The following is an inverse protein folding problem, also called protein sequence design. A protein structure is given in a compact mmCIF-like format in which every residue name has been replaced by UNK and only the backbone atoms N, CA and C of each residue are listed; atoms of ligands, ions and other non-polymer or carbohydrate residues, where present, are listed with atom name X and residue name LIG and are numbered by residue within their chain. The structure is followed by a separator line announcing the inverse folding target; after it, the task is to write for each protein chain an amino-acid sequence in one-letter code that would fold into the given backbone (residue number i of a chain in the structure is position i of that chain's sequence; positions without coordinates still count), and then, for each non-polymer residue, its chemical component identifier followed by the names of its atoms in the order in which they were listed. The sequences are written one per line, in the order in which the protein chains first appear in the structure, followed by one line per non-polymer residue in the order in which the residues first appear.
data_IF_222235385050
#
_entry.id   IF_222235385050
#
_cell.length_a   1.000
_cell.length_b   1.000
_cell.length_c   1.000
_cell.angle_alpha   90.00
_cell.angle_beta   90.00
_cell.angle_gamma   90.00
#
_symmetry.space_group_name_H-M   'P 1'
#
loop_
_entity.id
_entity.type
_entity.pdbx_description
1 polymer ?
#
# COMPACT_ATOMS: atom_id res chain seq x y z
N UNK A 1 42.13 -4.73 -7.25
CA UNK A 1 42.22 -5.08 -5.61
C UNK A 1 42.72 -4.27 -5.08
N UNK A 2 42.08 -3.95 -4.18
CA UNK A 2 42.72 -3.15 -3.07
C UNK A 2 43.23 -3.86 -1.90
N UNK A 3 42.85 -4.69 -1.37
CA UNK A 3 42.98 -5.15 0.08
C UNK A 3 42.97 -7.18 -0.41
N UNK A 4 43.97 -7.72 -0.56
CA UNK A 4 43.64 -9.11 -0.84
C UNK A 4 43.54 -10.10 0.28
N UNK A 5 43.30 -9.76 1.59
CA UNK A 5 42.54 -10.60 2.93
C UNK A 5 41.14 -9.84 3.02
N UNK A 6 40.78 -9.19 1.88
CA UNK A 6 39.35 -9.04 1.57
C UNK A 6 39.00 -9.63 0.56
N UNK A 7 38.71 -11.19 0.30
CA UNK A 7 38.62 -11.75 -1.15
C UNK A 7 36.65 -11.52 -1.15
N UNK A 8 36.15 -11.12 -0.26
CA UNK A 8 34.78 -10.95 -0.81
C UNK A 8 34.05 -9.49 -0.65
N UNK A 9 35.18 -8.43 -0.34
CA UNK A 9 34.26 -7.24 -0.77
C UNK A 9 33.83 -6.37 -1.95
N UNK A 10 33.50 -7.76 -2.97
CA UNK A 10 32.65 -7.08 -3.77
C UNK A 10 33.67 -5.99 -5.00
N UNK A 11 32.55 -4.74 -5.39
CA UNK A 11 33.27 -4.05 -6.21
C UNK A 11 33.69 -3.05 -5.29
N UNK A 12 33.69 -2.87 -3.45
CA UNK A 12 34.33 -2.04 -3.32
C UNK A 12 36.03 -2.32 -2.39
N UNK A 13 36.24 -3.39 -2.99
CA UNK A 13 37.75 -3.93 -3.02
C UNK A 13 38.22 -3.76 -3.98
N UNK A 14 37.80 -3.46 -5.43
CA UNK A 14 38.18 -3.03 -6.39
C UNK A 14 38.85 -0.98 -6.78
N UNK A 15 39.27 -1.03 -7.08
CA UNK A 15 39.59 0.44 -7.88
C UNK A 15 40.79 0.19 -9.08
N UNK A 16 40.54 1.39 -9.98
CA UNK A 16 41.30 1.31 -10.89
C UNK A 16 42.84 2.03 -10.78
N UNK A 17 43.47 1.18 -11.55
CA UNK A 17 45.27 1.54 -11.16
C UNK A 17 45.61 3.17 -10.90
N UNK A 18 46.19 3.37 -9.95
CA UNK A 18 46.93 4.91 -9.92
C UNK A 18 48.59 4.85 -10.58
N UNK A 19 48.69 4.00 -10.97
CA UNK A 19 50.14 3.77 -11.23
C UNK A 19 49.79 4.44 -12.90
N UNK A 20 51.26 5.38 -13.44
CA UNK A 20 51.41 6.25 -14.13
C UNK A 20 51.12 5.73 -15.49
N UNK A 21 51.53 4.08 -15.61
CA UNK A 21 51.66 3.24 -16.56
C UNK A 21 50.25 2.42 -16.75
N UNK A 22 49.80 2.72 -16.55
CA UNK A 22 47.88 2.59 -16.20
C UNK A 22 48.11 0.84 -16.02
N UNK A 23 49.11 0.34 -15.45
CA UNK A 23 49.02 -1.05 -14.67
C UNK A 23 50.00 -0.96 -14.18
N UNK A 24 50.24 -2.29 -13.01
CA UNK A 24 51.14 -3.19 -12.59
C UNK A 24 51.20 -4.33 -12.95
N UNK A 25 51.49 -4.95 -13.53
CA UNK A 25 51.64 -6.40 -13.98
C UNK A 25 53.12 -7.03 -13.27
N UNK A 26 52.25 -8.00 -12.52
CA UNK A 26 53.51 -8.98 -11.89
C UNK A 26 53.86 -8.53 -10.90
N UNK A 27 53.49 -7.28 -10.45
CA UNK A 27 53.93 -6.47 -9.16
C UNK A 27 52.39 -6.33 -8.34
N UNK A 28 52.78 -5.93 -7.30
CA UNK A 28 52.16 -5.40 -6.17
C UNK A 28 50.94 -4.45 -6.69
N UNK A 29 49.87 -4.41 -6.61
CA UNK A 29 48.34 -3.64 -7.51
C UNK A 29 48.50 -2.03 -6.53
N UNK A 30 48.81 -0.93 -7.79
CA UNK A 30 49.27 0.00 -6.99
C UNK A 30 48.29 0.85 -6.40
N UNK A 31 47.09 0.39 -5.95
CA UNK A 31 46.06 0.94 -5.57
C UNK A 31 46.33 -0.13 -4.19
N UNK A 32 47.38 -0.79 -3.53
CA UNK A 32 47.23 -1.39 -2.37
C UNK A 32 47.12 -0.82 -1.48
N UNK A 33 45.63 -1.05 -0.53
CA UNK A 33 45.55 -0.36 1.02
C UNK A 33 45.10 -1.31 1.65
N UNK A 34 45.03 -1.29 2.95
CA UNK A 34 44.12 -2.14 3.82
C UNK A 34 42.93 -1.90 4.32
N UNK A 35 41.94 -2.58 3.65
CA UNK A 35 40.23 -2.77 3.37
C UNK A 35 39.82 -3.76 4.48
N UNK A 36 39.77 -4.06 5.42
CA UNK A 36 39.27 -5.06 5.80
C UNK A 36 37.81 -4.83 6.59
N UNK A 37 36.89 -5.95 5.80
CA UNK A 37 35.90 -6.07 5.89
C UNK A 37 35.40 -6.53 7.60
N UNK A 38 34.41 -5.87 8.14
CA UNK A 38 34.00 -6.14 9.40
C UNK A 38 32.37 -5.70 9.16
N UNK A 39 31.76 -6.17 8.35
CA UNK A 39 30.48 -6.10 8.20
C UNK A 39 29.95 -7.63 8.47
N UNK A 40 28.86 -8.14 9.15
CA UNK A 40 28.62 -9.21 8.80
C UNK A 40 27.51 -9.60 7.69
N UNK A 41 27.31 -10.95 7.20
CA UNK A 41 26.77 -11.54 6.36
C UNK A 41 25.57 -10.89 7.03
N UNK A 42 24.32 -10.78 6.57
CA UNK A 42 22.83 -11.37 7.18
C UNK A 42 21.81 -12.41 6.04
N UNK A 43 20.98 -12.23 6.44
CA UNK A 43 19.44 -12.89 5.52
C UNK A 43 18.74 -11.69 4.98
N UNK A 44 18.81 -10.75 3.62
CA UNK A 44 18.12 -9.98 3.21
C UNK A 44 16.91 -10.68 2.98
N UNK A 45 16.40 -11.82 2.76
CA UNK A 45 15.74 -12.15 2.15
C UNK A 45 15.10 -13.30 2.66
N UNK A 46 13.92 -14.19 2.78
CA UNK A 46 13.82 -15.68 2.22
C UNK A 46 12.25 -15.39 1.82
N UNK A 47 12.25 -16.23 1.07
CA UNK A 47 10.44 -16.55 0.38
C UNK A 47 10.30 -18.04 -0.35
N UNK A 48 9.10 -18.50 0.08
CA UNK A 48 8.38 -20.00 -0.07
C UNK A 48 8.01 -19.37 -1.99
N UNK A 49 8.96 -19.81 -2.60
CA UNK A 49 8.37 -20.08 -4.10
C UNK A 49 7.87 -21.50 -3.97
N UNK A 50 7.31 -22.29 -3.50
CA UNK A 50 6.04 -22.86 -3.37
C UNK A 50 6.05 -23.65 -1.73
N UNK A 51 4.79 -24.18 -1.95
CA UNK A 51 4.67 -25.18 -0.29
C UNK A 51 5.69 -26.04 0.14
N UNK A 52 6.72 -26.35 -0.80
CA UNK A 52 7.98 -27.17 -0.62
C UNK A 52 9.21 -26.09 -0.84
N UNK A 53 9.49 -25.53 -1.42
CA UNK A 53 10.66 -24.58 -1.24
C UNK A 53 11.00 -23.16 -1.08
N UNK A 54 11.77 -22.85 -0.24
CA UNK A 54 12.45 -21.51 0.38
C UNK A 54 13.75 -21.07 -0.60
N UNK A 55 13.57 -19.65 -1.14
CA UNK A 55 14.81 -19.64 -1.46
C UNK A 55 15.25 -18.16 -0.71
N UNK A 56 16.60 -18.20 -0.12
CA UNK A 56 17.24 -17.45 0.72
C UNK A 56 18.30 -16.89 -0.15
N UNK A 57 18.28 -15.06 0.54
CA UNK A 57 18.99 -14.26 -0.29
C UNK A 57 19.75 -13.75 0.97
N UNK A 58 21.49 -13.43 0.56
CA UNK A 58 21.95 -13.03 1.53
C UNK A 58 22.85 -11.67 0.95
N UNK A 59 23.36 -10.95 1.74
CA UNK A 59 23.43 -9.40 1.61
C UNK A 59 24.50 -9.69 1.20
N UNK A 60 26.14 -10.43 1.16
CA UNK A 60 27.01 -10.29 0.86
C UNK A 60 27.68 -11.86 0.37
N UNK A 61 28.63 -12.19 -0.29
CA UNK A 61 29.30 -13.17 -0.82
C UNK A 61 29.41 -13.99 0.21
N UNK A 62 29.03 -15.36 1.02
CA UNK A 62 29.25 -16.46 1.48
C UNK A 62 29.95 -17.73 0.67
N UNK A 63 30.89 -18.21 0.92
CA UNK A 63 31.79 -19.28 0.35
C UNK A 63 30.59 -20.42 0.10
N UNK A 64 30.97 -21.11 -0.86
CA UNK A 64 29.70 -22.04 -1.68
C UNK A 64 29.93 -23.38 -0.52
N UNK A 65 31.14 -23.71 -0.05
CA UNK A 65 30.96 -24.70 1.17
C UNK A 65 30.47 -24.37 2.65
N UNK A 66 30.90 -23.08 3.14
CA UNK A 66 30.12 -22.73 3.88
C UNK A 66 28.45 -22.89 3.87
N UNK A 67 27.77 -21.99 2.54
CA UNK A 67 26.41 -22.00 2.27
C UNK A 67 26.00 -23.48 2.41
N UNK A 68 26.38 -24.38 1.74
CA UNK A 68 26.20 -26.21 1.85
C UNK A 68 26.45 -26.58 2.97
N UNK A 69 27.13 -25.74 3.62
CA UNK A 69 27.30 -26.51 5.43
C UNK A 69 26.61 -26.06 6.44
N UNK A 70 25.99 -24.97 6.26
CA UNK A 70 25.62 -24.42 7.11
C UNK A 70 23.90 -25.30 7.55
N UNK A 71 23.72 -24.89 8.85
CA UNK A 71 22.69 -25.25 9.49
C UNK A 71 20.83 -24.17 9.13
N UNK A 72 20.26 -25.12 8.46
CA UNK A 72 18.85 -23.89 8.24
C UNK A 72 17.86 -24.83 9.32
N UNK A 73 17.35 -24.16 10.31
CA UNK A 73 16.09 -24.14 11.02
C UNK A 73 15.33 -23.46 10.31
N UNK A 74 13.79 -23.97 10.18
CA UNK A 74 12.10 -23.10 10.06
C UNK A 74 11.95 -23.98 11.69
N UNK A 75 11.28 -22.89 11.50
CA UNK A 75 10.13 -22.83 12.74
C UNK A 75 8.58 -23.97 12.66
N UNK A 76 8.32 -24.30 13.55
CA UNK A 76 6.80 -24.62 13.24
C UNK A 76 6.74 -26.14 12.71
N UNK A 77 7.80 -27.38 12.82
CA UNK A 77 7.74 -28.53 12.71
C UNK A 77 8.41 -28.73 11.15
N UNK A 78 9.17 -27.30 10.42
CA UNK A 78 9.00 -27.96 9.35
C UNK A 78 11.21 -28.02 8.90
N UNK A 79 11.36 -29.15 8.57
CA UNK A 79 12.83 -29.72 8.71
C UNK A 79 13.16 -29.41 6.50
N UNK A 80 14.29 -29.00 6.77
CA UNK A 80 15.21 -28.82 5.72
C UNK A 80 16.09 -29.58 5.50
N UNK A 81 15.44 -30.72 3.95
CA UNK A 81 15.50 -31.88 3.80
C UNK A 81 16.71 -31.78 3.04
N UNK A 82 16.96 -30.45 1.57
CA UNK A 82 17.93 -30.43 0.71
C UNK A 82 18.03 -28.89 0.77
N UNK A 83 19.56 -28.71 0.81
CA UNK A 83 20.24 -27.27 0.21
C UNK A 83 20.90 -27.40 -1.24
N UNK A 84 20.21 -26.31 -1.74
CA UNK A 84 20.74 -26.30 -3.21
C UNK A 84 21.24 -24.89 -3.31
N UNK A 85 22.53 -24.83 -3.49
CA UNK A 85 23.28 -23.61 -3.52
C UNK A 85 23.41 -23.10 -5.03
N UNK A 86 22.90 -21.83 -5.01
CA UNK A 86 22.38 -21.45 -6.77
C UNK A 86 23.80 -20.69 -6.88
N UNK A 87 24.11 -19.47 -6.30
CA UNK A 87 25.13 -18.87 -5.79
C UNK A 87 26.37 -19.08 -4.47
N UNK A 88 26.80 -17.77 -4.55
CA UNK A 88 27.25 -17.64 -3.30
C UNK A 88 26.58 -16.43 -2.26
N UNK A 89 25.32 -15.55 -3.31
CA UNK A 89 24.38 -15.20 -2.18
C UNK A 89 22.97 -15.56 -2.41
N UNK A 90 22.98 -17.01 -3.00
CA UNK A 90 21.62 -17.56 -2.77
C UNK A 90 21.21 -19.12 -2.59
N UNK A 91 20.65 -19.56 -1.76
CA UNK A 91 20.37 -20.91 -1.77
C UNK A 91 18.55 -21.05 -1.83
N UNK A 92 18.52 -22.42 -2.40
CA UNK A 92 17.48 -22.84 -2.19
C UNK A 92 17.23 -24.17 -1.65
N UNK A 93 16.50 -23.80 -0.54
CA UNK A 93 15.69 -24.91 0.65
C UNK A 93 14.67 -26.07 -0.23
N UNK A 94 14.80 -27.15 0.02
CA UNK A 94 13.64 -28.14 0.29
C UNK A 94 13.30 -28.58 1.53
N UNK A 95 11.70 -28.51 1.77
CA UNK A 95 11.38 -28.72 3.18
C UNK A 95 10.23 -29.57 3.55
N UNK A 96 10.20 -30.30 4.67
CA UNK A 96 9.47 -30.96 4.95
C UNK A 96 8.68 -30.74 6.59
N UNK A 97 7.63 -31.20 6.99
CA UNK A 97 6.76 -31.19 5.82
C UNK A 97 6.41 -29.83 5.28
N UNK A 98 5.03 -30.10 3.96
CA UNK A 98 5.12 -28.79 3.64
C UNK A 98 4.43 -27.25 4.35
N UNK A 99 4.50 -26.02 4.19
CA UNK A 99 4.49 -25.06 4.37
C UNK A 99 2.57 -25.21 4.26
N UNK A 100 2.18 -24.41 4.94
CA UNK A 100 1.17 -23.93 4.74
C UNK A 100 0.35 -22.32 5.35
N UNK A 101 -0.66 -22.13 4.50
CA UNK A 101 -0.74 -20.78 3.93
C UNK A 101 -1.24 -20.36 5.59
N UNK A 102 -1.23 -19.15 6.01
CA UNK A 102 -1.79 -17.93 6.73
C UNK A 102 -0.47 -18.57 8.09
N UNK A 103 0.31 -19.09 8.00
CA UNK A 103 1.31 -19.25 9.20
C UNK A 103 2.36 -18.38 8.14
N UNK A 104 3.01 -17.37 9.61
CA UNK A 104 4.38 -17.19 9.33
C UNK A 104 5.61 -17.90 10.36
N UNK A 105 6.74 -18.44 9.44
CA UNK A 105 7.34 -19.10 10.22
C UNK A 105 8.63 -17.93 9.88
N UNK A 106 9.73 -18.94 10.96
CA UNK A 106 11.27 -18.22 11.35
C UNK A 106 12.36 -18.89 10.71
N UNK A 107 13.01 -18.57 9.76
CA UNK A 107 13.97 -19.11 9.38
C UNK A 107 15.18 -18.43 10.14
N UNK A 108 16.11 -19.88 11.02
CA UNK A 108 17.14 -19.40 11.19
C UNK A 108 18.14 -20.18 10.98
N UNK A 109 19.67 -19.73 10.95
CA UNK A 109 20.65 -19.98 10.00
C UNK A 109 21.83 -19.69 10.97
N UNK A 110 22.45 -21.08 11.25
CA UNK A 110 23.76 -21.33 12.03
C UNK A 110 24.74 -21.67 11.00
N UNK A 111 26.43 -21.48 11.51
CA UNK A 111 27.53 -21.71 10.96
C UNK A 111 28.05 -21.12 9.51
N UNK A 112 27.04 -20.42 9.06
CA UNK A 112 27.31 -19.08 7.87
C UNK A 112 27.91 -17.86 8.42
N UNK A 113 29.02 -17.86 7.37
CA UNK A 113 29.87 -16.78 7.60
C UNK A 113 30.67 -16.23 6.47
N UNK A 114 31.00 -14.65 6.44
CA UNK A 114 32.16 -14.87 4.89
C UNK A 114 33.55 -15.35 4.52
N UNK A 115 33.95 -14.69 4.03
CA UNK A 115 35.40 -15.11 3.27
C UNK A 115 36.47 -14.74 4.26
N UNK A 116 35.92 -14.00 5.63
CA UNK A 116 37.06 -13.39 6.27
C UNK A 116 36.80 -13.75 7.71
N UNK A 117 35.40 -14.13 8.09
CA UNK A 117 35.06 -15.19 9.09
C UNK A 117 33.84 -14.16 10.12
N UNK A 118 33.73 -13.31 9.39
CA UNK A 118 32.17 -12.52 10.40
C UNK A 118 31.12 -13.58 10.10
N UNK A 119 30.29 -14.06 11.11
CA UNK A 119 29.35 -14.45 11.19
C UNK A 119 28.40 -14.11 10.56
N UNK A 120 27.03 -14.52 10.12
CA UNK A 120 25.55 -14.30 9.52
C UNK A 120 24.96 -13.44 11.20
N UNK A 121 24.71 -12.68 10.74
CA UNK A 121 23.87 -11.67 11.88
C UNK A 121 23.56 -10.57 11.08
N UNK A 122 21.47 -9.86 11.14
CA UNK A 122 21.11 -11.15 11.92
C UNK A 122 20.96 -12.76 11.39
N UNK A 123 20.70 -13.69 12.11
CA UNK A 123 20.73 -14.87 11.13
C UNK A 123 19.55 -15.45 11.32
N UNK A 124 18.35 -14.57 11.03
CA UNK A 124 16.89 -15.12 11.34
C UNK A 124 16.15 -14.15 10.24
N UNK A 125 15.20 -14.41 10.01
CA UNK A 125 14.30 -14.06 8.92
C UNK A 125 12.64 -14.44 9.15
N UNK A 126 11.50 -13.84 9.23
CA UNK A 126 10.17 -14.13 8.87
C UNK A 126 9.98 -14.39 7.81
N UNK A 127 9.10 -15.56 6.86
CA UNK A 127 8.95 -15.63 6.10
C UNK A 127 7.27 -16.33 5.87
N UNK A 128 6.20 -16.45 4.98
CA UNK A 128 5.50 -17.35 5.18
C UNK A 128 5.18 -17.64 3.49
N UNK A 129 4.36 -18.66 3.57
CA UNK A 129 3.95 -18.84 1.79
C UNK A 129 2.94 -18.13 1.30
N UNK A 130 2.98 -17.56 0.32
CA UNK A 130 1.90 -16.56 -0.45
C UNK A 130 0.82 -17.40 -1.18
N UNK A 131 -0.27 -16.67 -1.09
CA UNK A 131 -1.49 -16.89 -1.75
C UNK A 131 -1.60 -16.20 -3.23
N UNK A 132 -2.50 -16.41 -3.77
CA UNK A 132 -2.73 -15.46 -5.29
C UNK A 132 -3.71 -14.82 -4.42
N UNK A 133 -3.97 -13.80 -5.02
CA UNK A 133 -4.99 -12.65 -4.78
C UNK A 133 -6.20 -12.66 -5.26
N UNK A 134 -7.31 -12.58 -4.75
CA UNK A 134 -8.45 -12.08 -5.17
C UNK A 134 -8.63 -11.34 -5.38
N UNK A 135 -9.86 -10.79 -6.38
CA UNK A 135 -10.68 -9.19 -6.14
C UNK A 135 -10.42 -8.97 -4.67
N UNK A 136 -10.45 -7.51 -4.57
CA UNK A 136 -10.78 -7.16 -3.06
C UNK A 136 -10.02 -7.48 -2.18
N UNK A 137 -8.41 -8.59 -1.97
CA UNK A 137 -7.65 -8.80 -1.71
C UNK A 137 -6.77 -7.48 -1.06
N UNK A 138 -6.59 -7.27 -2.57
CA UNK A 138 -5.81 -6.33 -2.76
C UNK A 138 -6.11 -5.02 -3.03
N UNK A 139 -6.43 -3.95 -2.43
CA UNK A 139 -7.01 -2.86 -2.94
C UNK A 139 -6.31 -1.47 -2.81
N UNK A 140 -6.46 -0.42 -3.71
CA UNK A 140 -6.49 0.71 -3.61
C UNK A 140 -6.52 1.57 -2.43
N UNK A 141 -5.71 2.34 -1.78
CA UNK A 141 -5.86 3.33 -0.72
C UNK A 141 -5.85 4.72 -0.78
N UNK A 142 -4.63 4.80 -0.94
CA UNK A 142 -4.06 6.50 -1.30
C UNK A 142 -3.75 6.89 -2.86
N UNK A 143 -3.82 7.97 -3.01
CA UNK A 143 -3.35 8.45 -4.79
C UNK A 143 -2.77 9.49 -4.50
N UNK A 144 -1.44 9.95 -5.06
CA UNK A 144 -1.28 11.61 -5.17
C UNK A 144 -1.02 11.50 -6.52
N UNK A 145 -1.59 12.03 -7.28
CA UNK A 145 -2.02 12.72 -8.93
C UNK A 145 -1.39 14.23 -9.13
N UNK A 146 -1.95 14.86 -7.95
CA UNK A 146 -1.05 16.24 -8.09
C UNK A 146 -0.04 16.56 -6.98
N UNK A 147 1.48 16.17 -7.13
CA UNK A 147 2.58 16.38 -6.34
C UNK A 147 2.70 17.96 -6.38
N UNK A 148 3.66 18.19 -4.97
CA UNK A 148 4.02 19.92 -4.57
C UNK A 148 4.90 19.93 -6.17
N UNK A 149 5.82 21.19 -6.45
CA UNK A 149 6.12 20.82 -7.14
C UNK A 149 7.89 20.49 -6.86
N UNK A 150 7.92 19.93 -8.01
CA UNK A 150 9.45 18.80 -7.96
C UNK A 150 9.36 17.63 -6.50
N UNK A 151 8.02 17.30 -6.56
CA UNK A 151 7.57 16.16 -5.80
C UNK A 151 7.12 15.15 -7.32
N UNK A 152 6.88 13.54 -6.53
CA UNK A 152 6.63 12.69 -7.16
C UNK A 152 5.38 12.08 -6.79
N UNK A 153 4.22 11.75 -7.83
CA UNK A 153 2.90 11.13 -7.58
C UNK A 153 3.48 9.88 -6.80
N UNK A 154 2.29 9.10 -6.40
CA UNK A 154 2.59 7.86 -5.25
C UNK A 154 1.38 7.22 -5.52
N UNK A 155 0.88 5.88 -5.34
CA UNK A 155 -0.44 5.06 -5.35
C UNK A 155 -0.21 3.73 -4.09
N UNK A 156 -1.10 3.96 -3.34
CA UNK A 156 -0.91 3.32 -2.10
C UNK A 156 -1.74 2.12 -2.33
N UNK A 157 -1.56 0.60 -1.43
CA UNK A 157 -1.96 -0.33 -1.98
C UNK A 157 -2.19 -0.77 -0.25
N UNK A 158 -3.77 -1.51 0.26
CA UNK A 158 -3.78 -1.94 1.34
C UNK A 158 -4.17 -3.60 1.07
N UNK A 159 -3.63 -4.51 1.21
CA UNK A 159 -3.81 -5.35 1.94
C UNK A 159 -5.15 -5.82 2.80
N UNK A 160 -5.88 -6.08 2.25
CA UNK A 160 -7.40 -6.11 2.98
C UNK A 160 -7.83 -7.71 3.35
N UNK A 161 -6.79 -8.67 3.36
CA UNK A 161 -7.38 -9.87 3.30
C UNK A 161 -6.47 -10.61 4.87
N UNK A 162 -6.83 -11.60 4.90
CA UNK A 162 -5.55 -12.55 6.22
C UNK A 162 -4.44 -13.35 5.00
N UNK A 163 -4.25 -12.85 3.78
CA UNK A 163 -3.19 -13.33 3.18
C UNK A 163 -1.98 -13.17 3.35
N UNK A 164 -1.02 -13.31 2.99
CA UNK A 164 0.42 -13.31 2.04
C UNK A 164 0.07 -12.95 1.14
N UNK A 165 0.58 -11.44 0.05
CA UNK A 165 0.56 -11.62 -1.03
C UNK A 165 2.07 -11.46 -1.87
N UNK A 166 2.14 -12.23 -2.80
CA UNK A 166 3.45 -11.74 -3.89
C UNK A 166 3.06 -10.77 -4.52
N UNK A 167 4.02 -9.74 -4.75
CA UNK A 167 4.08 -8.55 -5.37
C UNK A 167 4.89 -8.89 -6.98
N UNK A 168 5.07 -10.04 -6.86
CA UNK A 168 6.38 -9.91 -7.78
C UNK A 168 5.64 -10.16 -9.32
N UNK A 169 6.42 -9.39 -10.39
CA UNK A 169 5.28 -8.86 -11.55
C UNK A 169 4.20 -8.26 -11.44
N UNK A 170 3.81 -7.97 -10.38
CA UNK A 170 2.18 -7.28 -10.64
C UNK A 170 3.09 -5.42 -11.22
N UNK A 171 1.56 -5.38 -11.88
CA UNK A 171 1.76 -3.73 -12.78
C UNK A 171 0.49 -2.67 -11.92
N UNK A 172 1.35 -1.43 -12.27
CA UNK A 172 0.56 -0.22 -12.46
C UNK A 172 0.16 -0.30 -13.49
N UNK A 173 -1.25 0.49 -13.72
CA UNK A 173 -1.79 0.47 -15.32
C UNK A 173 -2.45 1.94 -15.30
N UNK A 174 -2.81 2.44 -16.53
CA UNK A 174 -4.00 3.66 -16.69
C UNK A 174 -4.85 3.20 -17.61
N UNK A 175 -5.78 4.18 -17.89
CA UNK A 175 -6.88 3.64 -19.06
C UNK A 175 -6.98 5.00 -20.11
N UNK A 176 -6.42 4.27 -21.42
CA UNK A 176 -6.64 5.09 -22.28
C UNK A 176 -7.52 4.46 -23.92
N UNK A 177 -8.66 4.44 -23.71
CA UNK A 177 -9.39 3.41 -24.52
C UNK A 177 -9.55 1.78 -23.91
N UNK A 178 -8.44 1.40 -23.39
CA UNK A 178 -7.99 0.18 -23.31
C UNK A 178 -7.34 0.40 -21.76
N UNK A 179 -6.76 -0.39 -20.94
CA UNK A 179 -6.01 -0.82 -19.66
C UNK A 179 -4.67 -1.11 -20.58
N UNK A 180 -3.40 0.29 -20.10
CA UNK A 180 -2.55 0.56 -20.74
C UNK A 180 -1.78 0.85 -20.20
N UNK A 181 -0.72 1.25 -20.89
CA UNK A 181 0.75 2.11 -19.70
C UNK A 181 1.40 0.99 -18.70
N UNK A 182 1.32 0.10 -18.87
CA UNK A 182 1.56 -0.88 -17.68
C UNK A 182 2.96 -0.65 -17.37
N UNK A 183 3.41 -0.94 -15.92
CA UNK A 183 4.30 0.17 -15.21
C UNK A 183 4.40 -1.38 -14.27
N UNK A 184 5.78 -2.27 -14.40
CA UNK A 184 6.18 -3.37 -13.48
C UNK A 184 6.46 -2.84 -11.88
N UNK A 185 5.67 -2.78 -10.70
CA UNK A 185 6.00 -2.85 -9.57
C UNK A 185 7.02 -3.30 -8.55
N UNK A 186 7.60 -4.79 -9.22
CA UNK A 186 8.58 -5.27 -8.72
C UNK A 186 9.21 -6.12 -9.59
N UNK A 187 10.30 -6.90 -9.75
CA UNK A 187 11.16 -7.79 -10.82
C UNK A 187 11.37 -8.53 -9.68
N UNK A 188 11.34 -8.61 -8.39
CA UNK A 188 11.82 -9.30 -7.21
C UNK A 188 10.51 -10.09 -5.87
N UNK A 189 10.42 -10.36 -5.56
CA UNK A 189 9.79 -11.09 -4.69
C UNK A 189 9.16 -10.39 -3.71
N UNK A 190 8.03 -9.68 -3.71
CA UNK A 190 7.76 -8.62 -2.50
C UNK A 190 6.35 -8.84 -1.66
N UNK A 191 6.61 -9.90 -0.61
CA UNK A 191 5.40 -10.61 0.20
C UNK A 191 4.60 -9.03 0.96
N UNK A 192 3.13 -8.71 0.71
CA UNK A 192 2.63 -7.57 1.53
C UNK A 192 1.88 -8.52 2.37
N UNK A 193 2.05 -8.71 3.69
CA UNK A 193 1.28 -9.55 4.91
C UNK A 193 0.34 -8.76 5.14
N UNK A 194 -0.39 -9.33 5.37
CA UNK A 194 -1.67 -8.99 6.38
C UNK A 194 -2.14 -7.85 6.64
N UNK A 195 -2.87 -6.85 6.30
CA UNK A 195 -3.25 -5.50 6.49
C UNK A 195 -2.40 -4.74 6.79
N UNK A 196 -1.38 -4.79 5.80
CA UNK A 196 -0.46 -3.57 5.70
C UNK A 196 -0.46 -3.03 4.20
N UNK A 197 0.56 -2.03 4.10
CA UNK A 197 0.42 -0.92 3.13
C UNK A 197 1.72 -1.46 2.08
N UNK A 198 1.78 -0.72 0.98
CA UNK A 198 2.53 -0.90 0.13
C UNK A 198 2.46 0.64 -0.47
N UNK A 199 3.27 1.24 -0.73
CA UNK A 199 3.10 2.87 -1.50
C UNK A 199 4.41 2.90 -2.95
N UNK A 200 3.79 3.23 -3.94
CA UNK A 200 4.71 2.78 -5.37
C UNK A 200 5.34 4.45 -5.68
N UNK A 201 6.04 4.72 -5.81
CA UNK A 201 6.48 6.34 -6.22
C UNK A 201 7.96 6.45 -7.10
N UNK A 202 8.39 7.03 -8.04
CA UNK A 202 9.26 7.13 -8.68
C UNK A 202 10.97 7.47 -7.40
N UNK A 203 10.61 8.69 -6.69
CA UNK A 203 11.35 8.93 -6.07
C UNK A 203 10.66 8.69 -4.53
N UNK A 204 11.43 7.49 -3.40
CA UNK A 204 11.02 7.64 -2.12
C UNK A 204 11.89 8.95 -1.18
N UNK A 205 12.84 9.27 -1.74
CA UNK A 205 13.14 10.23 -0.93
C UNK A 205 12.41 11.90 -0.99
N UNK A 206 11.42 12.01 -2.44
CA UNK A 206 10.86 12.86 -2.83
C UNK A 206 9.55 13.29 -1.53
N UNK A 207 9.10 11.70 -1.52
CA UNK A 207 7.92 11.84 -0.46
C UNK A 207 7.97 11.97 0.71
N UNK A 208 9.44 11.39 1.16
CA UNK A 208 9.48 11.54 2.85
C UNK A 208 9.83 13.15 2.60
N UNK A 209 10.61 13.76 1.49
CA UNK A 209 11.07 15.71 2.28
C UNK A 209 9.76 16.23 2.15
N UNK A 210 8.65 15.70 1.54
CA UNK A 210 7.47 16.88 1.40
C UNK A 210 6.22 16.04 2.30
N UNK A 211 6.43 14.91 3.11
CA UNK A 211 5.05 13.97 3.55
C UNK A 211 5.76 14.11 5.06
N UNK A 212 5.50 14.96 6.25
CA UNK A 212 6.41 14.35 7.77
C UNK A 212 5.40 13.13 8.43
N UNK A 213 4.65 12.83 7.73
CA UNK A 213 3.73 11.18 8.63
C UNK A 213 3.61 10.12 7.18
N UNK A 214 5.27 9.29 7.60
CA UNK A 214 5.09 7.91 6.49
C UNK A 214 5.49 6.99 7.24
N UNK A 215 5.28 5.76 6.41
CA UNK A 215 5.90 4.56 7.13
C UNK A 215 7.40 4.08 6.00
N UNK A 216 8.48 4.02 6.51
CA UNK A 216 8.83 3.73 5.49
C UNK A 216 9.75 2.27 5.27
N UNK A 217 9.12 1.09 5.56
CA UNK A 217 9.02 0.26 5.55
C UNK A 217 7.63 -0.23 3.83
N UNK A 218 7.00 0.62 3.89
CA UNK A 218 6.17 0.46 3.12
C UNK A 218 6.17 0.88 1.87
N UNK A 219 7.48 1.37 1.69
CA UNK A 219 7.85 2.46 -0.43
C UNK A 219 8.42 0.99 -0.40
N UNK A 220 8.12 1.05 -2.32
CA UNK A 220 8.47 0.62 -3.48
C UNK A 220 8.81 1.53 -3.95
N UNK A 221 10.14 1.86 -4.13
CA UNK A 221 10.67 2.76 -5.39
C UNK A 221 10.84 1.72 -6.59
N UNK A 222 9.64 2.56 -7.92
CA UNK A 222 9.69 2.30 -9.13
C UNK A 222 9.81 3.27 -10.03
N UNK A 223 11.18 2.07 -11.26
CA UNK A 223 11.44 2.89 -12.09
C UNK A 223 10.38 4.31 -12.64
N UNK A 224 9.17 3.95 -13.14
CA UNK A 224 8.28 4.79 -13.64
C UNK A 224 7.07 4.33 -12.96
N UNK A 225 6.11 5.38 -13.27
CA UNK A 225 4.54 5.17 -12.81
C UNK A 225 4.09 5.30 -14.28
N UNK A 226 2.65 4.87 -14.79
CA UNK A 226 1.50 5.53 -16.03
C UNK A 226 1.64 7.10 -15.16
N UNK A 227 0.60 7.51 -15.97
CA UNK A 227 0.53 8.52 -16.29
C UNK A 227 -0.41 8.83 -15.57
N UNK A 228 -0.40 9.84 -14.50
CA UNK A 228 -1.95 10.49 -13.98
C UNK A 228 -1.28 11.65 -13.97
N UNK A 229 -2.86 12.06 -14.49
CA UNK A 229 -3.11 13.76 -15.09
C UNK A 229 -3.58 14.34 -14.01
N UNK A 230 -3.46 15.53 -13.55
CA UNK A 230 -4.06 16.60 -12.18
C UNK A 230 -5.66 16.59 -12.13
N UNK A 231 -5.87 16.46 -13.23
CA UNK A 231 -7.30 16.75 -13.32
C UNK A 231 -8.40 15.80 -13.21
N UNK A 232 -7.77 14.57 -14.05
CA UNK A 232 -9.22 13.51 -14.15
C UNK A 232 -7.91 12.33 -14.64
N UNK A 233 -8.30 11.17 -14.30
CA UNK A 233 -7.40 9.41 -14.47
C UNK A 233 -7.80 8.18 -14.07
N UNK A 234 -7.04 7.74 -14.02
CA UNK A 234 -7.51 5.88 -13.53
C UNK A 234 -6.34 5.20 -13.25
N UNK A 235 -6.45 4.68 -11.93
CA UNK A 235 -5.30 4.07 -11.69
C UNK A 235 -5.65 2.64 -11.87
N UNK A 236 -5.19 1.31 -12.53
CA UNK A 236 -5.13 0.46 -12.40
C UNK A 236 -4.31 -0.46 -11.87
N UNK A 237 -4.52 -1.58 -10.99
CA UNK A 237 -3.54 -2.75 -10.23
C UNK A 237 -3.71 -3.73 -10.62
N UNK A 238 -2.86 -4.28 -11.34
CA UNK A 238 -3.06 -5.57 -12.12
C UNK A 238 -1.66 -6.77 -11.48
N UNK A 239 -2.19 -7.80 -11.83
CA UNK A 239 -1.52 -9.35 -11.16
C UNK A 239 -0.37 -9.40 -12.18
N UNK A 240 0.52 -10.64 -12.19
CA UNK A 240 1.52 -10.44 -13.18
C UNK A 240 1.06 -10.88 -14.50
N UNK A 241 -0.52 -11.52 -14.60
CA UNK A 241 -1.20 -11.94 -16.09
C UNK A 241 -1.94 -10.72 -16.51
N UNK A 242 -1.87 -9.67 -15.68
CA UNK A 242 -2.49 -8.63 -16.21
C UNK A 242 -3.93 -8.11 -16.30
N UNK A 243 -4.66 -9.59 -15.26
CA UNK A 243 -6.12 -9.60 -14.63
C UNK A 243 -6.01 -7.87 -13.32
N UNK A 244 -7.03 -7.52 -13.74
CA UNK A 244 -7.21 -6.29 -12.84
C UNK A 244 -7.96 -6.53 -11.42
N UNK A 245 -6.93 -6.53 -10.90
CA UNK A 245 -7.63 -6.30 -8.90
C UNK A 245 -7.98 -5.76 -8.79
N UNK A 246 -7.74 -4.52 -8.91
CA UNK A 246 -8.47 -3.01 -8.03
C UNK A 246 -8.57 -1.98 -9.47
N UNK A 247 -9.16 -1.16 -9.46
CA UNK A 247 -9.43 0.03 -10.24
C UNK A 247 -9.92 1.45 -9.50
N UNK A 248 -9.43 2.71 -9.48
CA UNK A 248 -10.03 3.90 -9.34
C UNK A 248 -9.77 4.85 -10.01
N UNK A 249 -10.92 5.52 -10.61
CA UNK A 249 -11.57 6.87 -11.50
C UNK A 249 -11.00 8.04 -10.16
N UNK A 250 -10.11 8.79 -10.72
CA UNK A 250 -10.22 9.86 -9.68
C UNK A 250 -10.52 11.28 -10.61
N UNK A 251 -10.44 12.43 -9.82
CA UNK A 251 -11.15 13.22 -10.73
C UNK A 251 -10.24 14.63 -9.30
N UNK A 252 -9.88 15.56 -10.00
CA UNK A 252 -9.48 17.07 -9.02
C UNK A 252 -11.06 16.88 -7.83
N UNK A 253 -11.91 17.10 -8.54
CA UNK A 253 -13.04 17.58 -8.12
C UNK A 253 -13.38 16.57 -6.57
N UNK A 254 -12.73 15.59 -6.45
CA UNK A 254 -13.11 14.44 -5.35
C UNK A 254 -12.13 15.29 -4.30
N UNK A 255 -11.17 15.91 -4.59
CA UNK A 255 -10.74 17.45 -3.35
C UNK A 255 -11.66 17.47 -2.47
N UNK A 256 -11.64 18.14 -1.15
CA UNK A 256 -12.72 18.89 -0.38
C UNK A 256 -12.48 20.38 -0.82
N UNK A 257 -13.85 20.90 -1.37
CA UNK A 257 -13.64 21.83 -2.68
C UNK A 257 -13.16 23.49 -1.68
N UNK A 258 -12.97 23.33 -0.58
CA UNK A 258 -12.31 24.27 0.32
C UNK A 258 -11.15 24.50 0.54
N UNK A 259 -10.19 23.42 0.27
CA UNK A 259 -9.40 23.59 -0.05
C UNK A 259 -8.20 24.82 -0.66
N UNK A 260 -7.48 25.44 -0.18
CA UNK A 260 -6.70 27.01 -0.97
C UNK A 260 -6.58 26.00 -2.14
N UNK A 261 -5.59 25.05 -2.76
CA UNK A 261 -4.80 24.20 -2.96
C UNK A 261 -5.11 22.92 -2.80
N UNK A 262 -5.04 21.98 -3.92
CA UNK A 262 -5.05 20.55 -4.40
C UNK A 262 -3.55 20.46 -4.56
N UNK A 263 -2.54 20.91 -4.58
CA UNK A 263 -0.97 20.81 -4.78
C UNK A 263 -0.51 19.89 -3.82
N UNK A 264 -0.10 18.78 -4.22
CA UNK A 264 0.68 17.76 -2.88
C UNK A 264 -0.52 17.01 -1.90
N UNK A 265 -1.87 17.22 -2.59
CA UNK A 265 -2.83 16.56 -1.48
C UNK A 265 -3.20 15.37 -1.85
N UNK A 266 -3.22 14.67 -1.08
CA UNK A 266 -3.32 13.09 -1.71
C UNK A 266 -5.06 12.62 -1.59
N UNK A 267 -5.93 11.73 -2.25
CA UNK A 267 -7.19 11.68 -1.85
C UNK A 267 -7.18 10.03 -1.39
N UNK A 268 -7.37 9.80 0.27
CA UNK A 268 -7.22 8.97 0.51
C UNK A 268 -8.88 8.07 0.40
N UNK A 269 -9.13 6.82 0.76
CA UNK A 269 -10.35 5.49 1.19
C UNK A 269 -10.56 5.82 2.52
N UNK A 270 -11.76 6.11 2.43
CA UNK A 270 -12.49 6.30 3.82
C UNK A 270 -12.81 4.79 4.62
N UNK A 271 -13.12 4.14 3.62
CA UNK A 271 -13.46 2.38 4.00
C UNK A 271 -13.08 1.53 3.42
N UNK A 272 -12.40 0.50 3.73
CA UNK A 272 -11.44 -0.54 2.93
C UNK A 272 -12.99 -1.45 2.46
N UNK A 273 -14.06 -1.76 3.07
CA UNK A 273 -15.23 -2.36 3.36
C UNK A 273 -16.24 -2.04 1.97
N UNK A 274 -16.37 -0.47 1.44
CA UNK A 274 -17.02 0.07 0.47
C UNK A 274 -15.94 -0.06 -0.86
N UNK A 275 -16.71 -0.11 -2.01
CA UNK A 275 -16.29 -0.18 -3.32
C UNK A 275 -15.46 0.97 -3.89
N UNK A 276 -14.16 0.60 -4.69
CA UNK A 276 -13.29 1.33 -4.82
C UNK A 276 -13.65 2.62 -5.74
N UNK A 277 -15.03 2.55 -6.62
CA UNK A 277 -15.08 3.54 -7.34
C UNK A 277 -16.63 4.30 -6.72
N UNK A 278 -16.86 4.09 -5.19
CA UNK A 278 -17.79 4.80 -5.18
C UNK A 278 -16.96 6.33 -4.38
N UNK A 279 -17.84 7.15 -5.06
CA UNK A 279 -16.95 8.92 -5.26
C UNK A 279 -17.13 9.12 -3.73
N UNK A 280 -18.06 8.93 -2.95
CA UNK A 280 -18.30 9.21 -1.69
C UNK A 280 -17.14 8.28 -0.61
N UNK A 281 -16.42 7.31 -1.08
CA UNK A 281 -15.34 6.50 0.06
C UNK A 281 -13.99 7.10 -0.53
N UNK A 282 -14.18 8.24 -1.10
CA UNK A 282 -12.56 9.51 -0.72
C UNK A 282 -12.49 10.34 -0.18
N UNK A 283 -11.90 10.53 0.38
CA UNK A 283 -11.48 12.00 0.58
C UNK A 283 -10.18 12.52 0.84
N UNK A 284 -10.12 14.60 0.77
CA UNK A 284 -8.79 14.79 0.51
C UNK A 284 -7.93 14.20 2.26
N UNK A 285 -6.87 14.06 1.98
CA UNK A 285 -5.68 13.80 3.12
C UNK A 285 -5.88 15.01 4.75
N UNK A 286 -5.81 15.22 5.33
CA UNK A 286 -5.99 16.13 6.72
C UNK A 286 -4.91 16.87 6.40
N UNK A 287 -4.67 18.00 6.66
CA UNK A 287 -3.81 19.23 6.69
C UNK A 287 -2.54 18.86 7.59
N UNK A 288 -3.22 18.77 9.02
CA UNK A 288 -2.20 18.33 10.23
C UNK A 288 -1.36 17.21 10.08
N UNK A 289 -1.75 16.32 9.55
CA UNK A 289 -1.01 14.87 8.84
C UNK A 289 -0.07 15.47 7.70
N UNK A 290 -0.35 16.52 6.78
CA UNK A 290 0.55 17.09 5.70
C UNK A 290 0.15 16.81 4.70
N UNK A 291 -1.39 16.80 4.36
CA UNK A 291 -2.00 16.45 3.30
C UNK A 291 -1.50 15.03 2.43
N UNK A 292 -1.18 13.60 3.32
CA UNK A 292 -0.78 12.43 2.71
C UNK A 292 -0.60 11.33 4.43
N UNK A 293 -0.88 10.21 3.82
CA UNK A 293 -0.48 9.15 4.77
C UNK A 293 0.26 8.01 4.34
N UNK A 294 1.27 8.46 3.51
CA UNK A 294 2.13 7.56 2.64
C UNK A 294 2.48 5.68 3.55
N UNK A 295 2.07 4.71 3.36
CA UNK A 295 2.29 3.86 4.38
C UNK A 295 1.34 3.50 5.68
N UNK A 296 1.06 4.40 6.27
CA UNK A 296 0.16 4.94 7.55
C UNK A 296 -1.36 4.22 7.13
N UNK A 297 -2.71 4.49 7.81
CA UNK A 297 -3.60 3.93 8.05
C UNK A 297 -4.12 5.70 7.63
N UNK A 298 -4.93 6.08 6.74
CA UNK A 298 -5.09 6.95 6.43
C UNK A 298 -5.74 7.90 7.28
N UNK A 299 -5.55 9.28 6.96
CA UNK A 299 -6.50 9.93 8.07
C UNK A 299 -7.80 10.35 7.92
N UNK A 300 -8.33 10.17 6.67
CA UNK A 300 -9.77 10.33 6.42
C UNK A 300 -10.58 8.59 7.35
N UNK A 301 -9.66 7.30 7.35
CA UNK A 301 -10.31 6.45 7.43
C UNK A 301 -11.66 6.24 8.59
N UNK A 302 -12.34 5.13 8.48
CA UNK A 302 -13.82 5.49 9.15
C UNK A 302 -14.35 4.10 9.02
N UNK A 303 -14.56 3.20 10.13
CA UNK A 303 -15.69 1.88 9.32
C UNK A 303 -16.73 2.00 9.73
N UNK A 304 -17.53 2.44 9.32
CA UNK A 304 -19.10 2.28 9.38
C UNK A 304 -20.02 0.75 10.06
N UNK A 305 -19.60 0.49 11.19
CA UNK A 305 -20.53 -1.04 11.68
C UNK A 305 -21.92 -0.30 11.78
N UNK A 306 -22.78 -1.18 10.88
CA UNK A 306 -24.12 -0.97 11.12
C UNK A 306 -25.17 -1.28 11.82
N UNK A 307 -25.70 -0.63 13.27
CA UNK A 307 -26.58 -0.78 13.44
C UNK A 307 -28.20 -1.28 12.48
N UNK A 308 -28.87 -1.58 13.30
CA UNK A 308 -30.41 -2.40 12.11
C UNK A 308 -31.50 -0.98 12.41
N UNK A 309 -30.67 0.04 11.29
CA UNK A 309 -31.93 1.25 11.21
C UNK A 309 -32.05 1.25 10.06
N UNK A 310 -32.88 1.76 9.35
CA UNK A 310 -33.07 2.04 7.60
C UNK A 310 -32.21 3.32 7.57
N UNK A 311 -31.76 4.00 8.11
CA UNK A 311 -30.37 4.93 7.98
C UNK A 311 -30.01 5.14 9.48
N UNK A 312 -28.53 5.25 9.60
CA UNK A 312 -27.45 5.72 10.27
C UNK A 312 -26.75 6.80 10.71
N UNK A 313 -26.05 7.45 11.23
CA UNK A 313 -24.87 8.08 11.13
C UNK A 313 -23.75 8.38 11.97
N UNK A 314 -22.39 8.04 11.80
CA UNK A 314 -21.49 8.03 12.18
C UNK A 314 -20.15 9.04 11.67
N UNK A 315 -19.51 9.93 12.07
CA UNK A 315 -20.00 9.99 14.01
C UNK A 315 -21.50 10.59 13.88
N UNK A 316 -22.25 11.04 15.34
CA UNK A 316 -23.41 11.46 15.09
C UNK A 316 -23.01 13.17 15.17
N UNK A 317 -21.86 13.35 15.50
CA UNK A 317 -21.14 14.56 15.15
C UNK A 317 -20.18 14.88 14.93
N UNK A 318 -20.17 16.00 13.48
CA UNK A 318 -18.78 15.39 12.47
C UNK A 318 -18.57 17.17 12.74
N UNK A 319 -16.72 17.16 12.37
CA UNK A 319 -15.65 18.85 12.27
C UNK A 319 -15.62 18.59 11.32
N UNK A 320 -16.16 19.31 9.82
CA UNK A 320 -15.54 19.37 8.65
C UNK A 320 -14.36 20.13 9.02
N UNK A 321 -13.36 20.38 9.36
CA UNK A 321 -12.29 21.25 9.50
C UNK A 321 -10.78 21.03 8.86
N UNK A 322 -10.82 19.35 8.35
CA UNK A 322 -9.83 19.01 7.27
C UNK A 322 -8.63 18.59 8.38
N UNK A 323 -9.00 18.11 9.99
CA UNK A 323 -8.08 18.00 11.14
C UNK A 323 -8.01 16.20 10.59
N UNK A 324 -8.21 15.82 10.30
CA UNK A 324 -8.65 13.96 9.91
C UNK A 324 -9.44 13.25 10.96
N UNK A 325 -10.20 14.55 11.95
CA UNK A 325 -10.60 13.81 12.85
C UNK A 325 -12.53 13.99 12.56
N UNK A 326 -13.07 13.09 12.39
CA UNK A 326 -14.57 13.15 12.13
C UNK A 326 -15.04 14.25 10.99
N UNK A 327 -13.60 14.44 10.15
CA UNK A 327 -14.27 15.46 8.87
C UNK A 327 -15.46 15.15 8.32
N UNK A 328 -15.75 14.09 8.06
CA UNK A 328 -16.88 13.89 6.94
C UNK A 328 -17.99 12.73 8.22
N UNK A 329 -19.59 13.36 7.98
CA UNK A 329 -20.64 12.38 7.95
C UNK A 329 -21.34 11.09 7.47
N UNK A 330 -20.65 9.99 8.15
CA UNK A 330 -20.62 8.91 7.14
C UNK A 330 -22.58 8.75 7.69
N UNK A 331 -23.46 8.38 6.61
CA UNK A 331 -24.97 7.77 6.47
C UNK A 331 -24.85 6.39 5.90
N UNK A 332 -25.13 5.50 6.49
CA UNK A 332 -25.78 4.57 6.27
C UNK A 332 -27.09 4.69 6.05
N UNK A 333 -27.68 3.09 5.55
CA UNK A 333 -28.66 2.91 4.86
C UNK A 333 -28.76 1.14 4.58
N UNK A 334 -30.21 0.89 5.62
CA UNK A 334 -30.17 -0.84 5.18
C UNK A 334 -31.80 -1.12 4.58
N UNK A 335 -32.09 -1.34 3.60
CA UNK A 335 -33.17 -1.51 2.70
C UNK A 335 -33.93 -3.02 3.08
N UNK A 336 -35.19 -3.52 3.04
CA UNK A 336 -35.47 -4.55 2.95
C UNK A 336 -35.11 -5.48 1.83
N UNK A 337 -35.23 -5.37 1.02
CA UNK A 337 -34.60 -5.89 -0.49
C UNK A 337 -34.21 -5.12 -1.30
N UNK A 338 -33.33 -5.04 -2.20
CA UNK A 338 -32.90 -5.18 -3.57
C UNK A 338 -33.69 -4.35 -4.21
N UNK A 339 -33.20 -3.39 -5.62
CA UNK A 339 -34.16 -2.88 -6.61
C UNK A 339 -34.86 -1.29 -6.25
N UNK A 340 -34.78 -1.24 -5.12
CA UNK A 340 -35.10 0.45 -4.85
C UNK A 340 -34.10 1.47 -5.44
N UNK A 341 -34.91 2.50 -5.80
CA UNK A 341 -34.60 3.90 -6.45
C UNK A 341 -34.25 4.63 -5.34
N UNK A 342 -33.43 5.15 -4.54
CA UNK A 342 -32.98 6.31 -4.04
C UNK A 342 -32.50 7.42 -3.81
N UNK A 343 -32.67 8.34 -3.05
CA UNK A 343 -32.18 10.05 -2.62
C UNK A 343 -32.01 10.04 -1.38
N UNK A 344 -30.54 11.02 -0.83
CA UNK A 344 -30.29 11.27 0.46
C UNK A 344 -30.16 13.32 -0.57
N UNK A 345 -30.93 13.77 1.15
CA UNK A 345 -30.86 15.24 1.11
C UNK A 345 -30.64 15.74 2.36
N UNK A 346 -29.80 16.87 2.52
CA UNK A 346 -29.27 17.63 3.67
C UNK A 346 -30.00 18.67 3.78
N UNK A 347 -30.82 19.15 4.63
CA UNK A 347 -31.73 20.02 5.03
C UNK A 347 -30.91 20.85 6.47
N UNK A 348 -31.33 22.01 6.44
CA UNK A 348 -30.49 22.51 7.44
C UNK A 348 -32.00 22.66 8.81
N UNK A 349 -31.60 23.38 9.49
CA UNK A 349 -32.84 23.74 10.70
C UNK A 349 -34.08 23.91 10.73
N UNK A 350 -33.71 24.88 9.60
CA UNK A 350 -35.01 25.44 9.01
C UNK A 350 -35.91 24.77 7.68
N UNK A 351 -34.80 23.70 7.35
CA UNK A 351 -35.70 22.57 6.52
C UNK A 351 -35.37 23.53 4.86
N UNK A 352 -34.41 24.55 4.90
CA UNK A 352 -33.68 24.51 3.58
C UNK A 352 -33.09 23.85 2.84
N UNK A 353 -32.83 23.42 1.46
CA UNK A 353 -31.67 22.67 0.99
C UNK A 353 -30.50 22.98 0.90
N UNK A 354 -29.79 21.67 1.60
CA UNK A 354 -28.10 22.63 1.58
C UNK A 354 -27.47 21.84 0.62
N UNK A 355 -27.91 20.51 0.35
CA UNK A 355 -26.82 19.72 -0.59
C UNK A 355 -27.47 18.41 -1.00
N UNK A 356 -27.66 17.79 -2.10
CA UNK A 356 -27.81 16.81 -2.67
C UNK A 356 -26.41 15.92 -2.68
N UNK A 357 -26.51 14.89 -1.68
CA UNK A 357 -25.61 13.59 -1.65
C UNK A 357 -26.11 12.20 -2.84
N UNK A 358 -27.14 12.13 -2.92
CA UNK A 358 -27.63 10.90 -3.91
C UNK A 358 -29.02 11.65 -4.86
N UNK A 359 -29.31 11.47 -5.74
CA UNK A 359 -30.61 11.69 -6.52
C UNK A 359 -31.00 10.56 -7.62
N UNK A 360 -31.87 9.69 -7.54
CA UNK A 360 -32.46 8.65 -7.90
C UNK A 360 -31.76 7.58 -8.82
N UNK A 361 -30.84 6.97 -7.08
CA UNK A 361 -29.90 6.14 -7.81
C UNK A 361 -30.24 4.60 -7.68
N UNK A 362 -30.10 4.21 -8.40
CA UNK A 362 -30.20 2.35 -8.20
C UNK A 362 -29.30 2.00 -6.73
N UNK A 363 -30.06 1.68 -5.78
CA UNK A 363 -29.58 1.37 -4.33
C UNK A 363 -29.15 0.16 -3.91
N UNK A 364 -27.78 -0.73 -3.80
CA UNK A 364 -28.52 -1.94 -2.65
C UNK A 364 -28.94 -1.90 -1.79
N UNK A 365 -28.97 -3.32 -1.27
CA UNK A 365 -29.92 -3.72 -0.16
C UNK A 365 -29.07 -2.56 1.28
N UNK A 366 -27.97 -2.29 1.22
CA UNK A 366 -27.10 -1.59 2.12
C UNK A 366 -26.19 -0.58 1.25
N UNK A 367 -26.05 0.32 2.17
CA UNK A 367 -24.67 0.84 1.77
C UNK A 367 -24.44 2.45 2.06
N UNK A 368 -23.46 2.83 2.67
CA UNK A 368 -23.00 4.21 3.14
C UNK A 368 -22.59 5.34 2.62
N UNK A 369 -22.71 6.82 2.32
CA UNK A 369 -22.88 7.73 1.87
C UNK A 369 -22.04 8.44 2.25
N UNK A 370 -21.26 9.45 2.20
CA UNK A 370 -20.30 10.63 3.27
C UNK A 370 -20.56 12.09 3.10
N UNK A 371 -20.50 12.89 3.90
CA UNK A 371 -20.83 14.40 3.70
C UNK A 371 -19.45 14.63 4.55
N UNK A 372 -18.34 16.02 3.44
CA UNK A 372 -17.87 16.74 3.63
C UNK A 372 -18.25 17.93 4.47
N UNK A 373 -19.43 17.97 4.67
CA UNK A 373 -19.88 19.31 5.31
C UNK A 373 -20.02 20.74 4.50
N UNK A 374 -19.71 20.53 3.29
CA UNK A 374 -19.55 21.44 2.15
C UNK A 374 -21.44 21.43 1.71
N UNK A 375 -22.06 22.95 1.20
CA UNK A 375 -23.61 23.00 0.73
C UNK A 375 -23.26 23.06 -0.96
N UNK A 376 -24.55 22.96 -1.43
CA UNK A 376 -24.83 22.49 -2.94
C UNK A 376 -23.70 23.66 -3.82
N UNK A 377 -23.31 25.17 -3.23
CA UNK A 377 -22.58 25.85 -3.96
C UNK A 377 -21.21 25.79 -3.20
N UNK A 378 -20.36 25.07 -2.95
CA UNK A 378 -19.28 24.46 -2.27
C UNK A 378 -18.44 25.32 -1.27
N UNK A 379 -19.78 26.23 -0.20
CA UNK A 379 -19.29 26.55 1.11
C UNK A 379 -19.56 25.73 2.27
N UNK A 380 -19.04 26.08 3.68
CA UNK A 380 -18.80 25.51 4.36
C UNK A 380 -20.16 25.47 4.66
N UNK A 381 -20.80 24.35 5.76
CA UNK A 381 -22.04 24.66 6.37
C UNK A 381 -22.06 24.86 7.72
N UNK A 382 -23.14 25.92 8.20
CA UNK A 382 -22.91 26.45 9.10
C UNK A 382 -22.96 25.51 10.30
N UNK A 383 -22.33 25.66 11.26
CA UNK A 383 -22.42 25.04 12.61
C UNK A 383 -24.01 25.03 13.11
N UNK A 384 -24.69 23.77 13.47
CA UNK A 384 -25.65 23.27 13.82
C UNK A 384 -26.00 22.20 13.42
N UNK A 385 -27.86 22.10 13.63
CA UNK A 385 -28.28 20.49 13.12
C UNK A 385 -28.52 21.01 11.84
N UNK A 386 -28.44 19.55 11.01
CA UNK A 386 -28.65 19.12 9.92
C UNK A 386 -29.52 18.03 10.30
N UNK A 387 -31.11 17.60 9.25
CA UNK A 387 -31.87 16.79 8.78
C UNK A 387 -31.33 15.95 7.35
N UNK A 388 -30.79 14.71 8.01
CA UNK A 388 -30.55 14.03 6.82
C UNK A 388 -31.68 13.41 6.18
N UNK A 389 -32.31 13.57 5.00
CA UNK A 389 -33.80 13.06 4.95
C UNK A 389 -33.10 11.80 3.37
N UNK A 390 -33.91 10.59 4.02
CA UNK A 390 -33.83 9.11 3.14
C UNK A 390 -34.87 9.01 2.46
N UNK A 391 -35.11 9.16 1.08
CA UNK A 391 -36.47 8.62 -0.01
C UNK A 391 -35.96 7.46 -0.49
N UNK A 392 -36.55 6.10 -0.51
CA UNK A 392 -36.58 5.44 -1.28
C UNK A 392 -37.80 4.40 -1.91
N UNK A 393 -37.82 3.97 -3.30
CA UNK A 393 -38.62 3.21 -4.02
C UNK A 393 -38.64 2.34 -4.81
N UNK A 394 -38.93 0.87 -5.11
CA UNK A 394 -39.30 0.13 -5.80
C UNK A 394 -40.31 0.10 -7.15
N UNK A 395 -40.13 -0.94 -8.26
CA UNK A 395 -41.17 -1.09 -8.90
C UNK A 395 -42.23 -1.52 -8.66
N UNK A 396 -42.46 -2.20 -7.46
CA UNK A 396 -43.98 -2.57 -6.70
C UNK A 396 -44.81 -1.62 -6.32
N UNK A 397 -43.75 -0.21 -5.64
CA UNK A 397 -44.48 0.99 -5.34
C UNK A 397 -44.32 1.19 -4.28
N UNK A 398 -43.38 0.25 -3.35
CA UNK A 398 -43.13 -0.18 -2.33
C UNK A 398 -41.86 1.59 -1.67
N UNK A 399 -42.37 1.87 -0.11
CA UNK A 399 -41.44 3.61 -0.45
C UNK A 399 -40.79 3.15 1.55
N UNK A 400 -39.45 3.44 1.00
CA UNK A 400 -38.92 4.11 2.60
C UNK A 400 -38.47 4.97 2.63
N UNK A 401 -39.00 5.59 3.82
CA UNK A 401 -38.15 6.97 4.58
C UNK A 401 -37.88 6.92 5.79
N UNK A 402 -35.97 7.72 5.77
CA UNK A 402 -36.22 8.20 7.24
C UNK A 402 -35.58 9.16 7.07
N UNK A 403 -35.50 10.05 8.41
CA UNK A 403 -35.01 11.22 8.46
C UNK A 403 -34.23 10.66 10.20
N UNK A 404 -32.71 11.63 10.11
CA UNK A 404 -32.19 11.54 10.91
C UNK A 404 -30.98 12.76 11.51
N UNK A 405 -30.84 13.23 12.63
CA UNK A 405 -30.59 14.50 12.61
C UNK A 405 -28.59 14.39 12.90
N UNK A 406 -28.02 14.75 12.32
CA UNK A 406 -26.40 14.69 12.19
C UNK A 406 -26.38 16.48 13.06
N UNK A 407 -25.31 16.74 12.87
CA UNK A 407 -24.35 17.71 13.61
C UNK A 407 -23.33 18.44 12.90
N UNK A 408 -22.84 19.67 12.62
CA UNK A 408 -21.80 19.94 12.01
C UNK A 408 -21.52 20.92 13.72
N UNK A 409 -20.29 20.11 14.05
CA UNK A 409 -19.61 20.74 15.30
C UNK A 409 -18.54 21.96 14.70
N UNK A 410 -17.83 22.50 15.72
CA UNK A 410 -17.06 23.54 15.83
C UNK A 410 -15.72 23.33 15.29
#
# INVERSE_FOLDING_TARGET
MIDYNNPCGESDNWAASNNPAGGTPGQQNSVYATNPDNISPKILQAVALSDSTVEVTFSEIIPLNVLQNALYYIDNGINTTNISVLSNKKVILSVFPKLQTGIEYTLSITNGSDCVGNTLSPNSYSFALPQPAAIGDIIINEVLFNPYTGGDDFVEIYNNSDKYIDLYQWMLANYDDSVSNFKTVSQEHIIIEPHQFKVFTTDTNSIKQFYPEFNSKAFIQVSSLPTYANDEGSVYLTDSNKTVIDFFNYSEDMHFSLLNSTDGVSLERISYSRPTNDKTNWHSAAEDVGFATPGLQNSQYNESQGEQTILSLSPEVFTPNNDGLNDVLNISYQLPEPGYVGNITIYDDKGRLVKYLMRNELLSAAGTISWDGTTENNTKALIGMYVIHFTAFNETGDKQKAQVVGVVGE
#
